data_IF_981799104138
#
_entry.id   IF_981799104138
#
_cell.length_a   1.000
_cell.length_b   1.000
_cell.length_c   1.000
_cell.angle_alpha   90.00
_cell.angle_beta   90.00
_cell.angle_gamma   90.00
#
_symmetry.space_group_name_H-M   'P 1'
#
loop_
_entity.id
_entity.type
_entity.pdbx_description
1 polymer ?
#
# COMPACT_ATOMS: atom_id res chain seq x y z
N UNK A 1 0.85 0.11 13.05
CA UNK A 1 0.84 0.92 11.68
C UNK A 1 1.42 0.60 11.04
N UNK A 2 1.37 0.38 9.39
CA UNK A 2 2.24 -0.73 8.40
C UNK A 2 3.27 -0.14 7.81
N UNK A 3 3.85 -0.38 7.11
CA UNK A 3 5.04 0.15 6.04
C UNK A 3 4.41 -0.59 4.88
N UNK A 4 4.20 0.76 3.86
CA UNK A 4 4.05 0.41 1.96
C UNK A 4 5.06 0.35 1.15
N UNK A 5 5.41 -0.14 0.43
CA UNK A 5 6.18 0.17 -0.91
C UNK A 5 5.01 -0.03 -2.53
N UNK A 6 4.94 0.62 -3.26
CA UNK A 6 4.84 0.22 -4.90
C UNK A 6 6.20 1.04 -5.36
N UNK A 7 6.10 0.29 -6.72
CA UNK A 7 7.38 0.47 -7.63
C UNK A 7 6.45 0.02 -8.66
N UNK A 8 6.57 1.06 -9.80
CA UNK A 8 6.38 0.93 -11.52
C UNK A 8 7.53 1.69 -12.04
N UNK A 9 7.62 0.56 -12.89
CA UNK A 9 8.40 0.95 -14.27
C UNK A 9 8.13 -0.04 -15.97
N UNK A 10 8.07 1.16 -16.61
CA UNK A 10 8.02 0.54 -18.17
C UNK A 10 9.44 -0.26 -18.34
N UNK A 11 11.15 0.05 -17.65
CA UNK A 11 11.67 -1.51 -17.68
C UNK A 11 11.75 -2.24 -16.71
N UNK A 12 11.83 -3.41 -17.19
CA UNK A 12 11.54 -4.90 -15.74
C UNK A 12 12.74 -4.33 -14.77
N UNK A 13 11.93 -4.53 -13.77
CA UNK A 13 13.08 -4.51 -12.37
C UNK A 13 13.20 -5.86 -11.70
N UNK A 14 13.82 -6.10 -11.08
CA UNK A 14 14.40 -7.30 -10.11
C UNK A 14 13.70 -7.16 -8.95
N UNK A 15 12.72 -7.89 -8.17
CA UNK A 15 11.36 -7.58 -7.03
C UNK A 15 12.40 -7.36 -5.56
N UNK A 16 13.87 -8.11 -5.95
CA UNK A 16 14.43 -8.32 -4.70
C UNK A 16 14.66 -6.79 -4.41
N UNK A 17 15.51 -6.43 -4.84
CA UNK A 17 16.16 -5.09 -5.51
C UNK A 17 15.23 -3.80 -4.65
N UNK A 18 14.18 -4.02 -4.59
CA UNK A 18 12.86 -2.74 -3.97
C UNK A 18 12.50 -3.43 -2.08
N UNK A 19 12.57 -5.65 -2.79
CA UNK A 19 11.70 -6.18 -0.85
C UNK A 19 13.32 -5.73 -0.09
N UNK A 20 14.39 -5.27 -0.27
CA UNK A 20 15.32 -5.92 0.40
C UNK A 20 15.18 -4.13 1.12
N UNK A 21 15.69 -3.31 0.52
CA UNK A 21 15.22 -2.36 1.38
C UNK A 21 14.17 -1.88 2.04
N UNK A 22 12.90 -2.24 1.32
CA UNK A 22 11.89 -2.13 2.07
C UNK A 22 11.70 -3.22 3.23
N UNK A 23 12.16 -4.49 3.49
CA UNK A 23 12.31 -5.13 4.66
C UNK A 23 13.34 -4.25 5.71
N UNK A 24 14.01 -3.26 5.18
CA UNK A 24 15.67 -2.70 6.29
C UNK A 24 14.61 -1.97 7.14
N UNK A 25 13.51 -0.50 6.49
CA UNK A 25 13.03 -0.18 6.87
C UNK A 25 11.70 -0.76 7.43
N UNK A 26 11.31 -1.72 7.09
CA UNK A 26 10.28 -2.54 7.69
C UNK A 26 10.58 -3.42 9.42
N UNK A 27 11.75 -3.59 9.34
CA UNK A 27 12.81 -4.37 10.54
C UNK A 27 13.21 -2.85 11.44
N UNK A 28 13.47 -2.16 11.78
CA UNK A 28 14.21 -0.50 11.83
C UNK A 28 12.70 0.49 11.79
N UNK A 29 11.48 0.17 11.73
CA UNK A 29 10.52 0.70 11.99
C UNK A 29 10.28 1.07 13.59
N UNK A 30 9.72 2.38 13.77
CA UNK A 30 9.05 3.07 15.05
C UNK A 30 7.74 1.61 15.30
N UNK A 31 7.67 1.29 14.85
CA UNK A 31 6.44 0.31 15.20
C UNK A 31 6.80 -0.86 14.42
N UNK A 32 6.57 -2.10 15.36
CA UNK A 32 6.99 -2.95 14.99
C UNK A 32 5.93 -4.08 13.88
N UNK A 33 6.78 -4.16 12.60
CA UNK A 33 6.08 -4.63 11.03
C UNK A 33 6.58 -6.21 11.48
N UNK A 34 6.46 -7.04 12.00
CA UNK A 34 6.40 -8.65 12.33
C UNK A 34 5.21 -9.46 11.75
N UNK A 35 4.16 -8.47 12.09
CA UNK A 35 2.91 -9.64 12.05
C UNK A 35 2.86 -10.04 10.80
N UNK A 36 3.90 -10.35 9.49
CA UNK A 36 3.75 -10.80 8.54
C UNK A 36 3.81 -9.99 6.98
N UNK A 37 3.67 -10.19 6.30
CA UNK A 37 4.18 -9.10 4.81
C UNK A 37 3.43 -10.28 3.72
N UNK A 38 3.60 -9.27 2.34
CA UNK A 38 2.85 -9.59 1.39
C UNK A 38 2.65 -8.70 0.59
N UNK A 39 2.62 -9.17 -0.72
CA UNK A 39 3.46 -8.37 -2.18
C UNK A 39 2.40 -8.84 -3.07
N UNK A 40 1.98 -7.76 -4.23
CA UNK A 40 1.25 -8.57 -5.35
C UNK A 40 2.43 -7.61 -6.50
N UNK A 41 2.83 -8.47 -7.13
CA UNK A 41 3.66 -8.50 -8.86
C UNK A 41 3.18 -9.08 -9.89
N UNK A 42 3.32 -8.03 -11.01
CA UNK A 42 2.95 -8.42 -12.62
C UNK A 42 3.66 -9.40 -13.17
N UNK A 43 3.71 -10.53 -13.24
CA UNK A 43 4.05 -11.16 -14.30
C UNK A 43 3.07 -11.78 -15.52
N UNK A 44 3.80 -12.06 -16.66
CA UNK A 44 2.92 -12.23 -18.00
C UNK A 44 1.20 -11.51 -17.91
N UNK A 45 1.13 -10.51 -17.75
CA UNK A 45 -0.17 -9.74 -17.69
C UNK A 45 -1.06 -10.01 -16.71
N UNK A 46 -0.85 -11.02 -15.70
CA UNK A 46 -1.37 -11.42 -14.46
C UNK A 46 -0.73 -11.00 -13.24
N UNK A 47 -1.52 -10.74 -11.96
CA UNK A 47 -1.58 -10.15 -10.71
C UNK A 47 -0.79 -11.38 -10.14
N UNK A 48 0.49 -12.15 -9.80
CA UNK A 48 1.29 -12.66 -8.47
C UNK A 48 0.79 -12.24 -7.39
N UNK A 49 0.31 -13.01 -6.04
CA UNK A 49 0.28 -12.48 -5.07
C UNK A 49 1.27 -13.42 -4.13
N UNK A 50 1.85 -13.01 -3.14
CA UNK A 50 2.40 -13.41 -1.56
C UNK A 50 1.75 -13.11 -0.85
N UNK A 51 1.91 -13.75 0.59
CA UNK A 51 1.41 -13.23 1.43
C UNK A 51 2.26 -14.28 2.71
N UNK A 52 2.82 -13.92 3.43
CA UNK A 52 3.46 -14.74 4.49
C UNK A 52 3.05 -14.15 5.98
N UNK A 53 3.12 -15.11 6.99
CA UNK A 53 3.01 -14.72 8.11
C UNK A 53 4.36 -14.34 9.09
N UNK A 54 5.70 -14.84 8.83
CA UNK A 54 6.94 -14.74 8.73
C UNK A 54 7.03 -13.12 8.53
N UNK A 55 8.01 -12.32 9.16
CA UNK A 55 8.36 -10.99 8.84
C UNK A 55 9.26 -10.58 7.54
N UNK A 56 8.96 -9.52 7.02
CA UNK A 56 9.77 -9.53 5.37
C UNK A 56 11.05 -9.95 5.66
N UNK A 57 12.06 -9.61 6.65
CA UNK A 57 13.31 -9.58 6.76
C UNK A 57 13.84 -11.07 6.77
N UNK A 58 12.86 -11.60 6.99
CA UNK A 58 13.27 -13.30 7.43
C UNK A 58 13.14 -14.15 6.43
N UNK A 59 12.25 -13.49 5.47
CA UNK A 59 11.76 -14.57 3.97
C UNK A 59 12.86 -14.16 2.93
N UNK A 60 13.01 -15.34 2.15
CA UNK A 60 13.56 -15.49 1.13
C UNK A 60 13.17 -14.41 0.34
N UNK A 61 13.60 -13.65 -0.43
CA UNK A 61 13.44 -12.38 -1.14
C UNK A 61 14.00 -12.89 -2.48
N UNK A 62 15.07 -13.71 -2.86
CA UNK A 62 15.63 -14.05 -3.86
C UNK A 62 14.63 -15.18 -4.71
N UNK A 63 13.70 -15.36 -4.21
CA UNK A 63 12.61 -16.20 -5.17
C UNK A 63 11.75 -15.61 -5.65
N UNK A 64 11.60 -13.91 -6.04
CA UNK A 64 10.78 -13.43 -6.86
C UNK A 64 11.69 -12.84 -7.97
N UNK A 65 11.37 -13.41 -9.42
CA UNK A 65 11.79 -12.67 -10.28
C UNK A 65 11.45 -11.23 -10.96
N UNK A 66 11.53 -11.07 -12.06
CA UNK A 66 11.31 -9.55 -12.19
C UNK A 66 10.23 -8.91 -12.56
N UNK A 67 10.01 -7.95 -12.64
CA UNK A 67 8.32 -7.28 -12.96
C UNK A 67 8.46 -5.71 -12.89
N UNK A 68 7.17 -5.42 -13.85
CA UNK A 68 7.11 -3.58 -13.76
C UNK A 68 6.65 -2.93 -13.36
N UNK A 69 5.59 -3.87 -12.27
CA UNK A 69 5.11 -3.41 -11.16
C UNK A 69 5.05 -4.13 -10.11
N UNK A 70 5.02 -3.69 -8.84
CA UNK A 70 4.98 -4.02 -7.55
C UNK A 70 4.45 -3.35 -6.75
N UNK A 71 3.59 -4.08 -5.52
CA UNK A 71 2.80 -3.35 -4.67
C UNK A 71 3.23 -4.40 -2.83
N UNK A 72 3.72 -3.78 -2.06
CA UNK A 72 4.62 -4.63 -0.90
C UNK A 72 3.82 -3.68 0.45
N UNK A 73 3.63 -4.33 1.33
CA UNK A 73 2.99 -4.59 2.62
C UNK A 73 3.26 -5.26 3.91
N UNK A 74 4.05 -4.07 4.49
CA UNK A 74 4.61 -5.19 5.79
C UNK A 74 3.80 -4.67 6.92
N UNK A 75 3.05 -5.96 7.83
CA UNK A 75 2.19 -5.54 8.92
C UNK A 75 2.68 -5.27 10.29
N UNK A 76 1.84 -4.67 11.01
CA UNK A 76 2.33 -4.38 11.96
C UNK A 76 -0.02 -4.42 13.14
N UNK A 77 -0.21 -5.51 13.19
CA UNK A 77 -0.99 -6.17 13.90
C UNK A 77 -1.74 -4.41 14.77
N UNK A 78 -2.51 -4.29 14.70
CA UNK A 78 -3.36 -2.99 15.55
C UNK A 78 -3.98 -4.09 16.74
N UNK A 79 -2.89 -4.00 18.11
CA UNK A 79 -3.33 -4.82 19.49
C UNK A 79 -2.72 -6.40 19.52
N UNK A 80 -2.49 -6.94 18.48
CA UNK A 80 -1.53 -7.88 18.10
C UNK A 80 -3.17 -9.05 17.81
N UNK A 81 -4.02 -8.55 17.59
CA UNK A 81 -5.28 -9.40 17.38
C UNK A 81 -5.44 -9.81 15.68
N UNK A 82 -5.98 -10.78 15.66
CA UNK A 82 -6.66 -11.46 13.60
C UNK A 82 -5.17 -11.45 12.68
N UNK A 83 -4.14 -12.35 14.13
CA UNK A 83 -2.97 -12.89 13.50
C UNK A 83 -2.77 -14.33 12.05
N UNK A 84 -3.52 -13.84 11.47
CA UNK A 84 -3.76 -14.80 10.44
C UNK A 84 -3.33 -14.46 9.00
N UNK A 85 -2.61 -15.16 7.90
CA UNK A 85 -2.22 -14.66 6.70
C UNK A 85 -3.11 -13.93 6.12
N UNK A 86 -4.49 -14.43 5.65
CA UNK A 86 -5.46 -13.09 5.42
C UNK A 86 -5.77 -11.57 5.42
N UNK A 87 -4.83 -11.76 6.53
CA UNK A 87 -5.65 -10.26 7.09
C UNK A 87 -3.95 -9.43 6.57
N UNK A 88 -2.88 -10.03 6.10
CA UNK A 88 -2.28 -9.61 5.41
C UNK A 88 -2.51 -9.01 4.09
N UNK A 89 -1.63 -8.17 3.93
CA UNK A 89 -2.05 -7.30 2.64
C UNK A 89 -1.54 -7.22 1.42
N UNK A 90 -1.35 -7.22 0.46
CA UNK A 90 -2.01 -6.72 -0.31
C UNK A 90 -3.64 -7.18 -0.38
N UNK A 91 -4.91 -6.54 0.00
CA UNK A 91 -6.50 -6.93 -0.24
C UNK A 91 -6.49 -6.57 -2.01
N UNK A 92 -7.54 -7.68 -2.54
CA UNK A 92 -7.44 -7.64 -3.88
C UNK A 92 -8.83 -8.37 -4.40
N UNK A 93 -9.53 -7.89 -5.84
CA UNK A 93 -10.76 -8.40 -6.62
C UNK A 93 -9.94 -8.65 -7.91
N UNK A 94 -10.61 -8.80 -8.68
CA UNK A 94 -10.36 -9.59 -10.39
C UNK A 94 -9.09 -8.41 -11.02
N UNK A 95 -9.47 -7.24 -10.47
CA UNK A 95 -8.92 -5.81 -11.24
C UNK A 95 -7.47 -5.12 -10.48
N UNK A 96 -8.02 -5.30 -8.88
CA UNK A 96 -7.32 -4.01 -8.40
C UNK A 96 -6.74 -4.75 -7.02
N UNK A 97 -5.22 -4.09 -7.01
CA UNK A 97 -5.16 -4.56 -5.69
C UNK A 97 -4.53 -3.68 -4.87
N UNK A 98 -4.91 -3.56 -3.70
CA UNK A 98 -4.80 -2.44 -2.25
C UNK A 98 -4.19 -3.09 -1.06
N UNK A 99 -3.45 -1.71 -0.72
CA UNK A 99 -2.91 -2.01 0.84
C UNK A 99 -2.29 -0.44 1.25
N UNK A 100 -2.57 -0.69 2.74
CA UNK A 100 -3.00 0.56 3.42
C UNK A 100 -2.47 0.19 4.50
N UNK A 101 -2.16 1.70 5.62
CA UNK A 101 -1.58 2.09 6.40
C UNK A 101 -2.14 3.37 7.15
N UNK A 102 -3.25 2.71 7.96
CA UNK A 102 -3.63 4.26 9.13
C UNK A 102 -4.64 3.48 10.17
N UNK A 103 -5.65 3.82 10.74
CA UNK A 103 -6.02 4.08 12.04
C UNK A 103 -7.58 4.79 12.34
N UNK A 104 -8.86 4.15 11.96
CA UNK A 104 -9.97 5.26 11.69
C UNK A 104 -10.44 4.95 12.90
N UNK A 105 -11.18 5.71 14.07
CA UNK A 105 -11.76 5.74 14.99
C UNK A 105 -13.09 5.95 14.86
N UNK A 106 -14.32 5.27 15.83
CA UNK A 106 -15.99 5.90 15.33
C UNK A 106 -16.06 5.36 14.17
N UNK A 107 -15.84 4.76 13.50
CA UNK A 107 -16.01 4.50 12.00
C UNK A 107 -17.79 3.78 11.66
N UNK A 108 -18.90 4.45 11.25
CA UNK A 108 -20.28 4.38 10.93
C UNK A 108 -20.74 4.06 9.93
N UNK A 109 -19.33 3.28 8.93
CA UNK A 109 -19.88 3.09 7.93
C UNK A 109 -20.15 1.33 8.14
N UNK A 110 -21.22 0.92 7.61
CA UNK A 110 -21.34 -0.95 7.14
C UNK A 110 -20.94 -1.21 6.10
N UNK A 111 -19.80 -2.16 6.14
CA UNK A 111 -19.52 -2.61 5.03
C UNK A 111 -18.87 -4.02 5.28
N UNK A 112 -18.91 -5.32 4.71
CA UNK A 112 -18.60 -6.70 4.98
C UNK A 112 -16.75 -6.31 4.41
N UNK A 113 -16.44 -7.17 5.78
CA UNK A 113 -15.14 -7.32 5.26
C UNK A 113 -14.09 -7.76 6.91
N UNK A 114 -12.80 -8.66 6.61
CA UNK A 114 -12.18 -8.76 7.68
C UNK A 114 -11.80 -7.97 8.84
N UNK A 115 -10.86 -6.84 7.85
CA UNK A 115 -10.73 -5.65 8.70
C UNK A 115 -11.14 -4.75 8.14
N UNK A 116 -10.41 -3.40 9.13
CA UNK A 116 -10.98 -1.93 8.56
C UNK A 116 -11.01 -1.82 7.47
N UNK A 117 -9.62 -2.57 6.77
CA UNK A 117 -8.77 -2.11 5.32
C UNK A 117 -9.19 -2.22 4.69
N UNK A 118 -9.84 -4.13 4.60
CA UNK A 118 -11.12 -4.11 3.54
C UNK A 118 -11.85 -3.85 3.05
N UNK A 119 -12.79 -3.06 4.64
CA UNK A 119 -13.84 -2.50 4.51
C UNK A 119 -13.24 -1.05 3.27
N UNK A 120 -12.76 -0.71 3.89
CA UNK A 120 -12.11 0.57 2.98
C UNK A 120 -11.94 0.21 1.66
N UNK A 121 -11.46 -0.69 1.35
CA UNK A 121 -11.02 -1.53 -0.21
C UNK A 121 -12.52 -1.56 -0.56
N UNK A 122 -13.43 -1.97 -0.57
CA UNK A 122 -14.92 -2.07 -0.61
C UNK A 122 -15.99 -0.73 -0.68
N UNK A 123 -15.41 -0.37 0.06
CA UNK A 123 -16.09 1.32 -0.57
C UNK A 123 -15.26 1.65 -1.33
N UNK A 124 -14.33 1.70 -1.75
CA UNK A 124 -13.78 2.43 -2.46
C UNK A 124 -14.05 1.57 -3.69
N UNK A 125 -14.13 0.55 -4.06
CA UNK A 125 -14.49 -0.47 -5.32
C UNK A 125 -16.35 -0.36 -5.34
N UNK A 126 -16.86 0.22 -4.20
CA UNK A 126 -18.50 0.36 -3.86
C UNK A 126 -18.77 1.60 -5.44
N UNK A 127 -17.56 2.77 -5.15
CA UNK A 127 -17.26 3.95 -5.58
C UNK A 127 -16.88 4.30 -7.47
N UNK A 128 -16.09 2.82 -7.51
CA UNK A 128 -15.61 2.89 -8.99
C UNK A 128 -16.51 2.53 -10.10
N UNK A 129 -16.84 3.24 -10.65
CA UNK A 129 -17.81 2.66 -11.71
C UNK A 129 -16.61 2.97 -13.20
N UNK A 130 -15.66 2.83 -13.08
CA UNK A 130 -14.89 2.38 -14.57
C UNK A 130 -13.96 3.93 -14.46
N UNK A 131 -14.45 4.83 -13.39
CA UNK A 131 -12.89 5.97 -12.82
C UNK A 131 -12.96 5.78 -11.66
N UNK A 132 -11.28 4.92 -11.42
CA UNK A 132 -10.81 4.50 -10.29
C UNK A 132 -10.59 6.03 -8.99
N UNK A 133 -10.37 7.10 -9.74
CA UNK A 133 -9.98 8.25 -8.89
C UNK A 133 -10.91 8.71 -8.48
N UNK A 134 -12.17 9.04 -9.62
CA UNK A 134 -13.59 9.74 -8.89
C UNK A 134 -14.03 8.84 -8.00
N UNK A 135 -14.23 7.11 -8.10
CA UNK A 135 -14.31 6.31 -7.02
C UNK A 135 -14.08 6.61 -5.85
N UNK A 136 -12.44 6.48 -5.80
CA UNK A 136 -11.51 6.90 -4.35
C UNK A 136 -11.92 8.42 -3.69
N UNK A 137 -11.85 9.55 -4.66
CA UNK A 137 -12.29 11.05 -3.94
C UNK A 137 -13.89 10.71 -3.20
N UNK A 138 -14.66 9.88 -4.16
CA UNK A 138 -16.13 10.04 -3.34
C UNK A 138 -16.04 8.93 -1.84
N UNK A 139 -15.37 7.85 -2.13
CA UNK A 139 -14.71 6.76 -1.10
C UNK A 139 -14.44 7.92 0.34
N UNK A 140 -13.47 8.49 -0.50
CA UNK A 140 -12.56 9.15 0.58
C UNK A 140 -13.37 10.22 1.62
N UNK A 141 -14.01 10.74 0.66
CA UNK A 141 -14.66 11.90 1.52
C UNK A 141 -16.14 11.27 2.61
N UNK A 142 -16.67 10.21 1.70
CA UNK A 142 -17.85 9.30 2.75
C UNK A 142 -17.00 9.12 4.13
N UNK A 143 -15.93 8.05 3.90
CA UNK A 143 -15.31 7.57 4.91
C UNK A 143 -14.97 8.92 5.97
N UNK A 144 -14.52 9.84 5.62
CA UNK A 144 -14.31 11.23 6.68
C UNK A 144 -15.35 11.60 6.83
N UNK A 145 -16.44 12.05 6.41
CA UNK A 145 -18.09 12.41 7.11
C UNK A 145 -18.45 11.53 7.32
N UNK A 146 -17.96 9.88 8.15
CA UNK A 146 -18.52 8.84 8.32
C UNK A 146 -17.39 8.46 9.58
N UNK A 147 -17.11 9.17 9.74
CA UNK A 147 -16.04 8.70 10.80
C UNK A 147 -15.20 10.08 11.90
N UNK A 148 -15.33 9.44 13.44
CA UNK A 148 -15.41 10.42 14.08
C UNK A 148 -13.79 10.62 14.27
N UNK A 149 -13.34 10.29 13.84
CA UNK A 149 -11.64 10.35 14.00
C UNK A 149 -10.60 9.64 13.30
N UNK A 150 -9.73 9.90 12.10
CA UNK A 150 -8.97 9.63 11.06
C UNK A 150 -7.80 10.03 12.16
N UNK A 151 -6.90 9.03 11.82
CA UNK A 151 -5.24 9.25 12.53
C UNK A 151 -4.81 9.32 11.01
N UNK A 152 -4.72 8.58 10.79
CA UNK A 152 -4.63 8.06 8.96
C UNK A 152 -4.79 7.53 8.17
N UNK A 153 -5.17 7.60 7.10
CA UNK A 153 -5.40 7.15 5.82
C UNK A 153 -5.04 6.59 5.04
N UNK A 154 -3.68 6.48 5.10
CA UNK A 154 -2.88 6.23 3.44
C UNK A 154 -3.44 4.80 3.17
N UNK A 155 -3.03 4.79 1.62
CA UNK A 155 -3.36 3.80 0.69
C UNK A 155 -2.85 3.76 -0.49
N UNK A 156 -2.80 3.16 -1.06
CA UNK A 156 -2.44 2.67 -2.82
C UNK A 156 -3.47 1.69 -2.95
N UNK A 157 -3.59 1.73 -3.95
CA UNK A 157 -4.77 0.93 -5.09
C UNK A 157 -4.24 0.81 -6.61
N UNK A 158 -4.35 -0.16 -7.14
CA UNK A 158 -3.05 -0.19 -8.64
C UNK A 158 -4.00 -1.18 -9.07
N UNK A 159 -4.27 -1.22 -10.48
CA UNK A 159 -4.43 -1.96 -11.71
C UNK A 159 -3.03 -2.21 -12.85
N UNK A 160 -3.37 -2.85 -13.70
CA UNK A 160 -2.74 -3.16 -14.24
C UNK A 160 -2.18 -1.93 -15.56
N UNK A 161 -2.79 -0.57 -15.40
CA UNK A 161 -3.09 0.63 -16.24
C UNK A 161 -2.74 2.06 -15.38
N UNK A 162 -3.45 1.89 -14.07
CA UNK A 162 -3.04 3.05 -13.26
C UNK A 162 -3.47 2.53 -11.62
N UNK A 163 -2.64 3.33 -11.00
CA UNK A 163 -2.73 3.29 -9.63
C UNK A 163 -3.26 4.98 -8.85
N UNK A 164 -3.95 4.95 -7.54
CA UNK A 164 -4.23 5.93 -7.29
C UNK A 164 -3.93 5.95 -5.72
N UNK A 165 -2.94 6.90 -5.42
CA UNK A 165 -2.56 6.88 -4.11
C UNK A 165 -3.11 7.94 -3.32
N UNK A 166 -3.26 7.70 -2.02
CA UNK A 166 -4.19 8.70 -1.18
C UNK A 166 -3.44 9.00 -0.13
N UNK A 167 -2.74 10.15 0.59
CA UNK A 167 -2.23 10.35 1.77
C UNK A 167 -3.32 11.43 2.13
N UNK A 168 -3.27 10.97 3.41
CA UNK A 168 -4.12 11.71 4.40
C UNK A 168 -3.76 11.14 5.90
N UNK A 169 -3.18 11.78 6.91
CA UNK A 169 -2.97 12.00 8.26
C UNK A 169 -3.25 13.10 8.92
N UNK A 170 -3.59 13.08 10.41
CA UNK A 170 -4.04 14.15 11.41
C UNK A 170 -2.62 13.84 12.25
N UNK A 171 -1.82 13.07 12.67
CA UNK A 171 -1.04 12.97 13.16
C UNK A 171 0.50 12.31 12.58
N UNK A 172 1.45 12.61 13.63
CA UNK A 172 2.60 11.64 13.42
C UNK A 172 3.12 12.14 11.68
N UNK A 173 3.60 13.50 11.50
CA UNK A 173 3.56 13.04 10.03
C UNK A 173 5.48 12.49 9.20
N UNK A 174 6.31 12.46 10.64
CA UNK A 174 7.25 11.82 10.13
C UNK A 174 7.56 10.17 10.14
N UNK A 175 6.11 9.65 11.04
CA UNK A 175 5.78 8.23 10.30
C UNK A 175 4.86 8.04 9.03
N UNK A 176 3.65 9.04 8.74
CA UNK A 176 2.57 9.09 8.09
C UNK A 176 2.89 9.54 6.45
N UNK A 177 3.78 10.35 6.16
CA UNK A 177 4.24 11.20 4.86
C UNK A 177 4.81 9.77 3.76
N UNK A 178 3.94 9.96 3.00
CA UNK A 178 4.39 8.93 1.90
C UNK A 178 5.64 9.43 1.02
N UNK A 179 6.03 8.92 0.48
CA UNK A 179 7.50 9.74 -0.46
C UNK A 179 7.56 9.09 -1.98
N UNK A 180 7.77 9.43 -2.88
CA UNK A 180 7.86 9.39 -4.07
C UNK A 180 9.47 9.65 -4.79
N UNK A 181 9.79 8.31 -5.34
CA UNK A 181 11.43 8.89 -6.30
C UNK A 181 10.96 8.59 -7.41
N UNK A 182 11.30 9.59 -8.37
CA UNK A 182 11.59 9.39 -9.84
C UNK A 182 12.66 8.14 -10.32
N UNK A 183 12.41 6.69 -10.94
CA UNK A 183 13.31 6.67 -11.73
C UNK A 183 13.32 6.36 -12.74
N UNK A 184 14.07 5.84 -13.42
CA UNK A 184 13.99 5.59 -15.28
C UNK A 184 13.24 4.80 -15.58
N UNK A 185 12.13 5.07 -16.56
CA UNK A 185 11.30 4.46 -16.88
C UNK A 185 9.85 4.55 -15.94
N UNK A 186 9.78 5.14 -14.42
CA UNK A 186 8.90 5.14 -13.31
C UNK A 186 8.73 5.59 -12.17
N UNK A 187 8.49 4.84 -11.21
CA UNK A 187 8.49 5.72 -9.81
C UNK A 187 8.56 4.61 -9.01
N UNK A 188 8.92 5.08 -7.69
CA UNK A 188 8.73 4.38 -6.38
C UNK A 188 7.99 5.17 -5.30
N UNK A 189 6.93 4.77 -4.88
CA UNK A 189 5.99 5.51 -3.21
C UNK A 189 6.53 4.37 -2.44
N UNK A 190 7.35 5.22 -1.37
CA UNK A 190 6.87 4.45 0.01
C UNK A 190 6.60 4.84 1.10
N UNK A 191 6.44 4.12 2.09
CA UNK A 191 6.00 5.24 3.47
C UNK A 191 7.18 5.69 4.29
N UNK A 192 8.35 5.43 3.68
CA UNK A 192 9.68 5.62 4.34
C UNK A 192 11.08 5.73 2.97
N UNK A 193 11.43 6.93 2.62
CA UNK A 193 12.49 6.70 2.05
C UNK A 193 13.47 5.14 2.60
N UNK A 194 14.40 5.13 1.06
CA UNK A 194 15.34 4.33 1.42
C UNK A 194 16.40 4.44 2.01
N UNK A 195 17.00 3.51 2.66
CA UNK A 195 18.15 4.22 3.65
C UNK A 195 19.66 4.96 2.57
N UNK A 196 20.36 5.70 3.15
CA UNK A 196 21.32 6.22 2.02
C UNK A 196 20.70 6.67 1.15
N UNK A 197 19.91 6.36 0.21
CA UNK A 197 18.91 6.87 -1.22
C UNK A 197 18.56 8.67 -0.82
N UNK A 198 18.93 9.29 -1.81
CA UNK A 198 18.76 11.11 -2.09
C UNK A 198 17.40 10.87 -3.32
N UNK A 199 16.99 12.10 -3.13
CA UNK A 199 15.89 12.45 -4.22
C UNK A 199 14.40 11.97 -4.02
N UNK A 200 14.25 11.67 -2.68
CA UNK A 200 12.83 11.02 -2.57
C UNK A 200 12.09 12.55 -1.78
N UNK A 201 11.04 12.76 -2.34
CA UNK A 201 10.05 13.83 -2.26
C UNK A 201 8.84 13.39 -1.33
N UNK A 202 8.50 14.14 -0.72
CA UNK A 202 7.04 13.90 -0.12
C UNK A 202 6.07 14.08 -0.54
N UNK A 203 4.95 13.03 -0.74
CA UNK A 203 3.79 13.42 -1.00
C UNK A 203 3.11 14.31 -0.12
N UNK A 204 2.32 15.33 -0.44
CA UNK A 204 1.65 16.08 0.19
C UNK A 204 0.71 15.56 1.28
N UNK A 205 0.37 15.93 2.13
CA UNK A 205 -1.31 15.60 3.27
C UNK A 205 -2.14 16.20 2.30
N UNK A 206 -3.09 15.55 2.59
CA UNK A 206 -4.56 15.81 1.99
C UNK A 206 -4.51 15.24 0.44
N UNK A 207 -3.91 14.23 -0.23
CA UNK A 207 -3.78 14.44 -1.54
C UNK A 207 -4.14 13.03 -2.16
N UNK A 208 -4.63 12.96 -3.29
CA UNK A 208 -5.06 11.88 -3.86
C UNK A 208 -4.46 12.30 -5.05
N UNK A 209 -3.17 10.95 -5.61
CA UNK A 209 -2.62 11.27 -6.80
C UNK A 209 -2.73 10.19 -7.81
N UNK A 210 -3.18 10.16 -9.24
CA UNK A 210 -3.36 8.99 -9.74
C UNK A 210 -2.48 9.24 -10.75
N UNK A 211 -1.77 8.03 -10.87
CA UNK A 211 -0.99 7.65 -12.17
C UNK A 211 -0.87 6.92 -13.08
N UNK A 212 -0.37 6.55 -14.38
CA UNK A 212 -0.95 5.89 -15.75
C UNK A 212 -0.31 5.61 -16.25
N UNK A 213 0.04 4.26 -16.84
CA UNK A 213 1.12 3.92 -18.23
C UNK A 213 0.35 2.67 -19.23
N UNK A 214 1.25 2.91 -19.65
CA UNK A 214 0.79 1.51 -21.26
C UNK A 214 2.51 1.32 -21.48
N UNK A 215 2.31 -0.30 -20.75
CA UNK A 215 3.20 -0.82 -21.29
C UNK A 215 2.95 -2.66 -21.59
#
# INVERSE_FOLDING_TARGET
MCRLLLVQSEIPFSIADYLRPFAHIAQHSKEYQGHGWGCAYLADQYWVRYRNLTPIWEDNLDQFGTTRLLLAHARSAFRDEGIVVENNMPFWDNTYMFIFNGELRGVRIREAGRTGAEKIFRVIRRFDRGDLKAGVHKAVSVIEKRTRYVRAMNFMIASRKQMVVNSYFNEDPAYFTLHRKPIPGGMIIASEPFAGETDWEPIPNRTIEEYTWSF
#
